data_IF_811161047560
#
_entry.id   IF_811161047560
#
_cell.length_a   1.000
_cell.length_b   1.000
_cell.length_c   1.000
_cell.angle_alpha   90.00
_cell.angle_beta   90.00
_cell.angle_gamma   90.00
#
_symmetry.space_group_name_H-M   'P 1'
#
loop_
_entity.id
_entity.type
_entity.pdbx_description
1 polymer ?
#
# COMPACT_ATOMS: atom_id res chain seq x y z
N UNK A 1 29.21 -75.27 -16.39
CA UNK A 1 28.88 -74.13 -16.02
C UNK A 1 29.64 -73.00 -16.55
N UNK A 2 29.12 -72.53 -17.74
CA UNK A 2 29.54 -71.19 -17.98
C UNK A 2 28.76 -69.79 -17.57
N UNK A 3 29.69 -68.88 -16.60
CA UNK A 3 29.14 -68.30 -16.23
C UNK A 3 29.15 -66.75 -17.32
N UNK A 4 28.21 -66.36 -17.71
CA UNK A 4 28.34 -65.49 -19.15
C UNK A 4 28.33 -63.61 -17.65
N UNK A 5 29.30 -63.18 -17.60
CA UNK A 5 29.34 -61.81 -16.86
C UNK A 5 29.43 -60.65 -18.16
N UNK A 6 27.98 -60.33 -17.55
CA UNK A 6 27.53 -59.29 -18.79
C UNK A 6 28.09 -57.70 -18.11
N UNK A 7 29.10 -57.40 -18.65
CA UNK A 7 29.31 -56.24 -18.20
C UNK A 7 28.35 -55.06 -19.06
N UNK A 8 27.95 -54.08 -17.79
CA UNK A 8 27.11 -53.14 -18.62
C UNK A 8 27.69 -52.34 -18.27
N UNK A 9 28.61 -51.69 -19.55
CA UNK A 9 28.96 -49.88 -19.52
C UNK A 9 27.50 -49.07 -19.71
N UNK A 10 27.39 -48.48 -18.40
CA UNK A 10 26.91 -47.35 -18.53
C UNK A 10 27.68 -46.21 -19.26
N UNK A 11 27.47 -45.59 -19.74
CA UNK A 11 27.73 -43.74 -20.90
C UNK A 11 28.11 -42.66 -19.36
N UNK A 12 28.94 -42.79 -19.16
CA UNK A 12 29.45 -41.49 -18.21
C UNK A 12 29.07 -40.63 -18.87
N UNK A 13 27.87 -40.02 -18.62
CA UNK A 13 27.12 -38.20 -19.20
C UNK A 13 28.41 -37.41 -18.30
N UNK A 14 29.72 -36.97 -19.42
CA UNK A 14 29.83 -35.90 -18.57
C UNK A 14 29.28 -34.65 -18.52
N UNK A 15 28.78 -34.21 -17.56
CA UNK A 15 27.85 -33.12 -17.18
C UNK A 15 29.80 -32.25 -17.07
N UNK A 16 29.42 -31.40 -18.42
CA UNK A 16 29.88 -30.21 -18.78
C UNK A 16 29.49 -29.17 -17.64
N UNK A 17 29.93 -29.26 -16.37
CA UNK A 17 30.32 -28.28 -15.39
C UNK A 17 30.68 -26.83 -16.20
N UNK A 18 29.76 -25.94 -16.72
CA UNK A 18 30.56 -24.59 -17.07
C UNK A 18 30.94 -23.88 -15.48
N UNK A 19 32.27 -23.73 -16.05
CA UNK A 19 32.32 -23.00 -14.54
C UNK A 19 31.94 -21.49 -14.55
N UNK A 20 30.72 -21.25 -14.63
CA UNK A 20 29.77 -19.94 -14.50
C UNK A 20 31.12 -18.88 -13.44
N UNK A 21 32.35 -18.44 -13.74
CA UNK A 21 32.89 -17.71 -12.58
C UNK A 21 32.14 -16.51 -12.54
N UNK A 22 31.36 -16.52 -11.31
CA UNK A 22 30.11 -15.63 -11.08
C UNK A 22 31.05 -14.18 -10.36
N UNK A 23 31.23 -13.29 -11.78
CA UNK A 23 32.36 -12.42 -11.02
C UNK A 23 32.11 -12.01 -9.73
N UNK A 24 33.28 -11.48 -9.00
CA UNK A 24 33.23 -10.94 -7.52
C UNK A 24 32.37 -10.09 -7.30
N UNK A 25 30.91 -10.19 -6.39
CA UNK A 25 30.45 -9.19 -6.03
C UNK A 25 30.99 -7.88 -5.33
N UNK A 26 30.29 -6.48 -5.96
CA UNK A 26 30.94 -5.14 -5.84
C UNK A 26 29.96 -4.77 -4.74
N UNK A 27 30.25 -4.64 -3.59
CA UNK A 27 29.33 -4.10 -2.21
C UNK A 27 29.56 -2.39 -2.40
N UNK A 28 28.50 -1.86 -2.49
CA UNK A 28 28.21 -0.86 -2.09
C UNK A 28 26.74 0.00 -1.32
N UNK A 29 26.55 0.89 -0.61
CA UNK A 29 26.03 1.79 -0.05
C UNK A 29 25.34 3.18 -0.70
N UNK A 30 24.29 3.45 -1.19
CA UNK A 30 23.63 4.08 -2.08
C UNK A 30 22.25 4.66 -2.04
N UNK A 31 21.56 4.96 -2.94
CA UNK A 31 20.44 5.75 -2.66
C UNK A 31 19.26 5.14 -3.65
N UNK A 32 18.15 4.87 -3.80
CA UNK A 32 17.25 4.62 -4.34
C UNK A 32 16.56 5.80 -4.84
N UNK A 33 16.45 6.31 -6.03
CA UNK A 33 16.03 7.55 -6.55
C UNK A 33 14.59 7.02 -7.74
N UNK A 34 13.66 8.20 -7.68
CA UNK A 34 12.49 8.07 -8.46
C UNK A 34 11.96 9.39 -8.53
N UNK A 35 11.47 9.69 -9.40
CA UNK A 35 10.69 10.75 -9.75
C UNK A 35 9.55 10.74 -9.01
N UNK A 36 9.28 11.70 -8.00
CA UNK A 36 8.59 11.89 -6.81
C UNK A 36 8.25 13.20 -7.11
N UNK A 37 6.69 13.19 -6.53
CA UNK A 37 5.84 14.54 -6.36
C UNK A 37 5.48 14.27 -4.96
N UNK A 38 5.93 15.33 -3.99
CA UNK A 38 5.16 15.16 -2.57
C UNK A 38 3.54 15.95 -2.88
N UNK A 39 2.86 15.33 -1.96
CA UNK A 39 1.42 15.53 -2.24
C UNK A 39 1.24 15.96 -0.76
N UNK A 40 0.74 17.40 -0.37
CA UNK A 40 0.53 18.24 1.04
C UNK A 40 -1.23 18.34 0.90
N UNK A 41 -1.07 18.61 2.33
CA UNK A 41 -2.69 18.71 2.24
C UNK A 41 -2.69 20.50 2.94
N UNK A 42 -3.63 20.93 3.12
CA UNK A 42 -3.62 22.25 3.31
C UNK A 42 -4.11 22.17 5.07
N UNK A 43 -4.55 21.32 5.49
CA UNK A 43 -5.61 20.70 6.41
C UNK A 43 -4.91 19.77 7.08
N UNK A 44 -4.86 19.84 8.62
CA UNK A 44 -4.36 18.74 9.66
C UNK A 44 -4.20 17.44 9.58
N UNK A 45 -5.62 17.13 9.22
CA UNK A 45 -6.21 16.32 9.51
C UNK A 45 -6.48 15.79 7.99
N UNK A 46 -6.11 14.53 7.51
CA UNK A 46 -7.02 13.69 6.65
C UNK A 46 -6.32 11.92 7.03
N UNK A 47 -6.94 11.09 6.16
CA UNK A 47 -6.96 9.68 6.20
C UNK A 47 -6.74 9.51 4.26
N UNK A 48 -5.81 8.82 4.21
CA UNK A 48 -5.31 8.26 3.08
C UNK A 48 -5.99 6.62 2.96
N UNK A 49 -6.83 6.58 1.63
CA UNK A 49 -7.33 5.29 1.43
C UNK A 49 -6.63 4.30 0.53
N UNK A 50 -5.77 5.23 -0.44
CA UNK A 50 -4.82 4.12 -1.47
C UNK A 50 -3.94 3.62 -0.92
N UNK A 51 -3.60 2.58 -1.31
CA UNK A 51 -2.11 1.69 -0.51
C UNK A 51 -1.10 1.98 -0.98
N UNK A 52 0.20 1.26 -0.10
CA UNK A 52 1.46 1.67 -0.53
C UNK A 52 1.72 0.85 -1.70
N UNK A 53 2.43 1.50 -2.72
CA UNK A 53 2.60 0.46 -3.98
C UNK A 53 1.87 0.46 -4.94
N UNK A 54 0.37 0.96 -4.85
CA UNK A 54 -0.35 1.61 -5.38
C UNK A 54 -0.26 2.39 -6.91
N UNK A 55 -0.69 1.59 -8.04
CA UNK A 55 -0.98 2.10 -9.44
C UNK A 55 -1.92 3.07 -9.25
N UNK A 56 -2.19 4.30 -9.50
CA UNK A 56 -3.52 5.41 -9.26
C UNK A 56 -3.33 6.24 -11.14
N UNK A 57 -4.67 6.39 -11.25
CA UNK A 57 -4.94 6.89 -12.80
C UNK A 57 -4.88 8.52 -12.22
N UNK A 58 -4.84 9.36 -13.03
CA UNK A 58 -5.07 10.68 -12.63
C UNK A 58 -6.58 10.62 -12.75
N UNK A 59 -6.76 11.43 -11.54
CA UNK A 59 -8.24 11.75 -11.10
C UNK A 59 -8.68 10.88 -10.04
N UNK A 60 -7.94 9.79 -9.72
CA UNK A 60 -8.19 8.90 -8.93
C UNK A 60 -7.87 9.29 -7.34
N UNK A 61 -9.35 8.77 -6.52
CA UNK A 61 -9.13 9.37 -4.94
C UNK A 61 -8.33 8.80 -4.12
N UNK A 62 -7.55 9.44 -4.08
CA UNK A 62 -6.45 8.69 -2.58
C UNK A 62 -6.56 8.76 -1.12
N UNK A 63 -7.66 9.78 -1.18
CA UNK A 63 -7.96 9.81 0.34
C UNK A 63 -9.29 11.20 0.79
N UNK A 64 -9.22 11.37 1.81
CA UNK A 64 -10.20 12.15 2.45
C UNK A 64 -9.18 13.31 3.02
N UNK A 65 -9.64 14.80 2.58
CA UNK A 65 -9.11 15.56 3.78
C UNK A 65 -10.13 16.47 5.03
N UNK A 66 -10.22 16.65 5.88
CA UNK A 66 -10.59 17.08 6.74
C UNK A 66 -10.25 18.93 6.99
N UNK A 67 -11.33 19.02 6.78
CA UNK A 67 -11.08 20.93 6.78
C UNK A 67 -10.98 21.27 8.11
N UNK A 68 -11.46 21.10 9.13
CA UNK A 68 -11.45 21.48 10.69
C UNK A 68 -11.20 20.32 11.73
N UNK A 69 -10.73 20.57 12.67
CA UNK A 69 -10.51 19.37 14.08
C UNK A 69 -11.97 18.76 14.33
N UNK A 70 -12.82 19.18 14.32
CA UNK A 70 -14.28 19.07 14.39
C UNK A 70 -15.55 17.66 13.39
N UNK A 71 -14.33 18.12 11.96
CA UNK A 71 -14.70 17.41 10.74
C UNK A 71 -14.62 15.65 10.78
N UNK A 72 -13.97 15.40 11.29
CA UNK A 72 -12.97 13.96 11.64
C UNK A 72 -14.17 13.62 12.34
N UNK A 73 -14.49 13.92 13.83
CA UNK A 73 -15.60 13.54 14.67
C UNK A 73 -17.00 13.34 14.54
N UNK A 74 -17.50 14.29 14.12
CA UNK A 74 -18.32 14.49 13.34
C UNK A 74 -18.82 14.07 12.09
N UNK A 75 -18.10 13.53 11.55
CA UNK A 75 -17.95 12.51 10.23
C UNK A 75 -18.17 10.93 10.43
N UNK A 76 -17.86 10.56 11.92
CA UNK A 76 -17.58 10.04 12.72
C UNK A 76 -19.12 9.45 12.96
N UNK A 77 -19.53 10.20 13.84
CA UNK A 77 -21.01 10.32 14.66
C UNK A 77 -22.34 10.21 13.06
N UNK A 78 -21.90 11.30 12.70
CA UNK A 78 -22.96 10.61 11.08
C UNK A 78 -22.69 9.54 11.21
N UNK A 79 -22.04 8.83 10.65
CA UNK A 79 -22.17 6.72 10.40
C UNK A 79 -22.34 6.31 11.07
N UNK A 80 -22.14 6.72 12.42
CA UNK A 80 -22.60 5.85 13.79
C UNK A 80 -24.43 6.09 13.98
N UNK A 81 -24.91 7.15 13.66
CA UNK A 81 -26.21 7.89 13.47
C UNK A 81 -26.66 6.68 12.85
N UNK A 82 -26.42 7.07 11.10
CA UNK A 82 -26.88 6.34 10.36
C UNK A 82 -27.12 4.48 10.44
N UNK A 83 -26.38 4.01 10.74
CA UNK A 83 -25.99 2.80 11.71
C UNK A 83 -26.76 2.44 12.37
N UNK A 84 -27.31 2.94 13.29
CA UNK A 84 -28.47 3.11 14.54
C UNK A 84 -29.82 3.44 13.95
N UNK A 85 -29.98 4.55 13.20
CA UNK A 85 -31.26 4.90 12.16
C UNK A 85 -31.66 3.61 11.48
N UNK A 86 -30.65 2.85 10.67
CA UNK A 86 -31.23 1.91 9.84
C UNK A 86 -31.91 0.39 10.47
N UNK A 87 -31.31 0.23 12.01
CA UNK A 87 -31.62 -0.92 13.08
C UNK A 87 -32.54 -1.13 13.37
N UNK A 88 -32.76 1.32 14.30
CA UNK A 88 -34.01 1.10 14.56
C UNK A 88 -35.61 1.04 13.54
N UNK A 89 -35.33 1.72 12.58
CA UNK A 89 -36.14 1.63 11.50
C UNK A 89 -36.25 0.23 11.20
N UNK A 90 -35.19 -0.68 10.54
CA UNK A 90 -35.95 -2.35 10.60
C UNK A 90 -37.07 -2.71 12.15
N UNK A 91 -36.36 -2.81 12.89
CA UNK A 91 -36.83 -2.97 14.09
C UNK A 91 -38.43 -2.19 13.90
N UNK A 92 -39.06 -1.02 13.30
CA UNK A 92 -39.97 -0.65 13.39
C UNK A 92 -40.95 -0.78 12.44
N UNK A 93 -40.11 -1.39 11.36
CA UNK A 93 -40.87 -1.38 9.99
C UNK A 93 -41.37 -2.72 10.19
N UNK A 94 -41.13 -3.85 10.96
CA UNK A 94 -41.46 -4.95 11.06
C UNK A 94 -42.04 -4.88 13.19
N UNK A 95 -42.22 -4.21 13.37
CA UNK A 95 -43.08 -4.21 14.84
C UNK A 95 -44.27 -4.10 14.63
N UNK A 96 -44.87 -5.85 14.68
CA UNK A 96 -46.26 -6.04 14.36
C UNK A 96 -46.79 -6.82 16.04
N UNK A 97 -47.99 -7.04 16.20
CA UNK A 97 -48.82 -7.54 16.99
C UNK A 97 -48.31 -9.04 17.82
N UNK A 98 -48.73 -9.05 19.08
CA UNK A 98 -48.16 -10.26 19.61
C UNK A 98 -48.75 -11.53 19.12
N UNK A 99 -49.23 -11.80 17.58
CA UNK A 99 -49.75 -13.08 17.16
C UNK A 99 -48.34 -13.51 16.64
N UNK A 100 -47.49 -12.57 16.14
CA UNK A 100 -45.87 -13.06 15.39
C UNK A 100 -44.53 -13.24 16.17
N UNK A 101 -44.93 -13.35 17.18
CA UNK A 101 -43.60 -13.59 18.39
C UNK A 101 -43.20 -15.32 18.33
N UNK A 102 -43.93 -16.24 17.87
CA UNK A 102 -43.36 -17.45 17.66
C UNK A 102 -42.55 -17.62 16.50
N UNK A 103 -42.85 -17.01 15.16
CA UNK A 103 -42.67 -16.76 13.46
C UNK A 103 -41.32 -15.74 14.04
N UNK A 104 -41.47 -14.59 14.57
CA UNK A 104 -39.77 -14.30 14.87
C UNK A 104 -38.77 -15.13 15.84
N UNK A 105 -39.40 -16.15 16.91
CA UNK A 105 -38.44 -16.90 17.60
C UNK A 105 -37.66 -17.58 16.33
N UNK A 106 -38.76 -18.62 15.46
CA UNK A 106 -38.46 -19.05 14.54
C UNK A 106 -37.19 -18.45 13.57
N UNK A 107 -37.30 -17.55 13.28
CA UNK A 107 -36.60 -16.55 12.14
C UNK A 107 -35.30 -16.14 12.94
N UNK A 108 -35.67 -15.73 14.06
CA UNK A 108 -33.91 -15.56 14.76
C UNK A 108 -33.25 -16.84 15.11
N UNK A 109 -33.94 -17.67 15.57
CA UNK A 109 -33.48 -19.06 15.52
C UNK A 109 -32.64 -19.80 14.31
N UNK A 110 -33.18 -19.08 12.68
CA UNK A 110 -32.43 -19.45 11.59
C UNK A 110 -31.78 -19.01 11.02
N UNK A 111 -31.38 -17.83 11.72
CA UNK A 111 -30.45 -16.49 11.45
C UNK A 111 -29.16 -16.61 12.42
N UNK A 112 -29.18 -16.80 13.92
CA UNK A 112 -28.55 -17.26 14.42
C UNK A 112 -27.67 -18.79 14.00
N UNK A 113 -28.24 -19.57 13.11
CA UNK A 113 -28.22 -21.03 12.52
C UNK A 113 -26.89 -20.23 11.32
N UNK A 114 -27.21 -19.48 10.53
CA UNK A 114 -26.87 -19.21 9.48
C UNK A 114 -25.20 -18.45 9.85
N UNK A 115 -25.89 -17.36 10.72
CA UNK A 115 -24.34 -16.47 11.17
C UNK A 115 -23.59 -17.57 11.12
N UNK A 116 -23.82 -18.76 12.03
CA UNK A 116 -22.76 -19.51 12.71
C UNK A 116 -21.99 -20.38 11.35
N UNK A 117 -23.06 -20.70 10.20
CA UNK A 117 -21.92 -21.32 8.93
C UNK A 117 -21.61 -19.99 8.42
N UNK A 118 -21.40 -18.90 8.53
CA UNK A 118 -20.55 -17.66 7.82
C UNK A 118 -19.10 -17.57 8.27
N UNK A 119 -19.48 -17.91 9.75
CA UNK A 119 -18.35 -17.35 10.59
C UNK A 119 -17.56 -18.59 10.84
N UNK A 120 -17.88 -19.93 10.56
CA UNK A 120 -17.04 -21.24 10.24
C UNK A 120 -16.55 -21.01 8.65
N UNK A 121 -17.00 -20.17 7.40
CA UNK A 121 -16.54 -19.74 6.33
C UNK A 121 -15.58 -18.45 6.40
N UNK A 122 -15.57 -18.09 7.38
CA UNK A 122 -15.06 -16.12 7.58
C UNK A 122 -15.41 -15.67 6.27
N UNK A 123 -16.76 -15.77 5.56
CA UNK A 123 -17.37 -14.50 5.31
C UNK A 123 -17.77 -13.51 6.77
N UNK A 124 -17.52 -12.47 6.18
CA UNK A 124 -17.39 -11.16 7.27
C UNK A 124 -17.99 -10.48 6.69
N UNK A 125 -18.41 -9.75 5.40
CA UNK A 125 -19.24 -8.97 5.03
C UNK A 125 -20.55 -9.83 5.48
N UNK A 126 -21.28 -10.80 5.07
CA UNK A 126 -22.19 -11.84 5.12
C UNK A 126 -22.20 -11.87 6.94
N UNK A 127 -21.45 -11.81 7.95
CA UNK A 127 -21.84 -11.76 9.15
C UNK A 127 -22.25 -10.49 9.15
N UNK A 128 -21.68 -9.19 9.03
CA UNK A 128 -21.80 -7.98 9.43
C UNK A 128 -23.49 -8.06 9.14
N UNK A 129 -23.88 -8.09 7.97
CA UNK A 129 -24.97 -8.25 7.17
C UNK A 129 -26.49 -8.63 8.14
N UNK A 130 -26.14 -9.91 8.66
CA UNK A 130 -26.75 -10.73 9.36
C UNK A 130 -26.93 -10.46 11.19
N UNK A 131 -25.98 -10.14 11.17
CA UNK A 131 -25.79 -8.98 12.68
C UNK A 131 -26.64 -8.24 12.88
N UNK A 132 -26.91 -7.32 11.92
CA UNK A 132 -27.54 -6.30 11.95
C UNK A 132 -29.06 -6.76 11.48
N UNK A 133 -29.42 -7.93 10.97
CA UNK A 133 -30.85 -8.40 10.61
C UNK A 133 -31.24 -8.87 11.87
N UNK A 134 -30.46 -9.98 12.85
CA UNK A 134 -31.05 -10.05 14.36
C UNK A 134 -31.14 -9.15 14.85
N UNK A 135 -30.39 -8.15 14.76
CA UNK A 135 -31.05 -6.93 16.05
C UNK A 135 -32.06 -6.07 15.60
N UNK A 136 -32.27 -6.11 14.42
CA UNK A 136 -33.52 -6.02 14.42
C UNK A 136 -35.04 -6.65 14.39
N UNK A 137 -34.68 -8.18 14.53
CA UNK A 137 -35.20 -8.82 14.39
C UNK A 137 -35.46 -9.02 16.13
N UNK A 138 -34.46 -9.11 17.12
CA UNK A 138 -34.44 -8.87 18.81
C UNK A 138 -35.37 -7.30 19.12
N UNK A 139 -34.96 -6.53 18.42
CA UNK A 139 -35.85 -5.35 19.09
C UNK A 139 -37.39 -5.71 18.58
N UNK A 140 -37.40 -6.03 17.30
CA UNK A 140 -38.91 -6.12 17.14
C UNK A 140 -40.13 -7.26 18.01
N UNK A 141 -39.33 -8.05 18.32
CA UNK A 141 -39.75 -9.01 19.28
C UNK A 141 -40.23 -8.82 21.05
N UNK A 142 -38.99 -7.75 21.34
CA UNK A 142 -39.94 -6.49 22.34
C UNK A 142 -40.57 -5.93 22.73
N UNK A 143 -41.66 -5.48 21.47
CA UNK A 143 -42.10 -4.60 20.65
C UNK A 143 -43.56 -4.66 21.13
N UNK A 144 -43.86 -3.97 22.19
CA UNK A 144 -45.87 -4.08 22.98
C UNK A 144 -45.96 -2.48 21.51
N UNK A 145 -47.33 -1.96 21.74
CA UNK A 145 -47.33 -0.80 21.27
C UNK A 145 -46.96 0.56 21.73
N UNK A 146 -46.40 0.32 23.01
CA UNK A 146 -45.86 1.26 23.68
C UNK A 146 -44.74 1.36 23.55
N UNK A 147 -44.06 0.25 22.98
CA UNK A 147 -42.99 0.36 22.75
C UNK A 147 -42.24 0.92 21.42
N UNK A 148 -43.06 0.68 20.07
CA UNK A 148 -42.96 1.25 19.04
C UNK A 148 -43.52 3.06 18.87
N UNK A 149 -43.98 3.21 19.55
CA UNK A 149 -43.89 4.74 19.96
C UNK A 149 -42.73 5.13 20.69
N UNK A 150 -42.15 4.76 21.76
CA UNK A 150 -40.82 5.07 21.50
C UNK A 150 -40.16 5.11 20.92
N UNK A 151 -39.79 3.70 20.27
CA UNK A 151 -38.82 3.37 18.86
C UNK A 151 -39.15 4.73 17.81
N UNK A 152 -40.43 5.16 17.55
CA UNK A 152 -40.81 6.22 16.83
C UNK A 152 -40.07 7.60 17.21
N UNK A 153 -39.83 7.85 18.87
CA UNK A 153 -39.06 8.93 19.43
C UNK A 153 -37.77 9.01 19.01
N UNK A 154 -37.51 8.24 19.78
CA UNK A 154 -35.82 7.63 19.62
C UNK A 154 -35.28 8.03 17.50
N UNK A 155 -36.25 6.86 17.11
CA UNK A 155 -36.00 7.53 15.62
C UNK A 155 -35.98 8.99 15.16
N UNK A 156 -37.44 9.73 15.53
CA UNK A 156 -37.30 10.84 15.12
C UNK A 156 -35.79 11.84 15.79
N UNK A 157 -35.75 11.59 17.41
CA UNK A 157 -34.71 12.23 18.01
C UNK A 157 -33.41 12.35 17.16
N UNK A 158 -33.26 10.71 16.91
CA UNK A 158 -31.75 10.40 15.86
C UNK A 158 -31.57 11.33 14.34
N UNK A 159 -33.05 11.02 13.93
CA UNK A 159 -32.92 11.96 12.99
C UNK A 159 -32.55 13.18 12.73
N UNK A 160 -33.52 13.60 13.72
CA UNK A 160 -32.98 15.13 13.84
C UNK A 160 -31.68 15.97 14.08
N UNK A 161 -30.99 14.90 14.83
CA UNK A 161 -29.76 14.79 15.33
C UNK A 161 -28.76 14.76 13.82
N UNK A 162 -29.34 13.90 13.11
CA UNK A 162 -28.38 13.57 11.95
C UNK A 162 -28.47 14.48 10.74
N UNK A 163 -29.58 15.09 10.69
CA UNK A 163 -30.04 16.36 9.87
C UNK A 163 -29.23 17.56 10.14
N UNK A 164 -29.11 17.58 11.65
CA UNK A 164 -28.38 18.90 11.94
C UNK A 164 -26.95 18.79 11.83
N UNK A 165 -26.06 17.38 12.00
CA UNK A 165 -24.97 17.27 11.59
C UNK A 165 -24.25 17.31 10.34
N UNK A 166 -25.58 16.90 9.59
CA UNK A 166 -25.11 17.34 7.98
C UNK A 166 -25.26 17.99 7.23
N UNK A 167 -26.32 19.08 7.80
CA UNK A 167 -26.32 20.45 7.41
C UNK A 167 -24.63 21.12 7.75
N UNK A 168 -24.01 20.94 9.23
CA UNK A 168 -22.97 21.48 9.11
C UNK A 168 -21.99 20.72 8.66
N UNK A 169 -22.16 19.22 8.18
CA UNK A 169 -21.23 18.47 7.40
C UNK A 169 -20.98 19.27 6.06
N UNK A 170 -21.30 19.98 5.52
CA UNK A 170 -21.73 20.00 4.12
C UNK A 170 -20.32 20.46 3.44
N UNK A 171 -19.65 20.93 4.23
CA UNK A 171 -18.14 21.26 3.45
C UNK A 171 -16.97 20.66 4.12
N UNK A 172 -17.13 19.88 5.49
CA UNK A 172 -15.86 19.01 6.55
C UNK A 172 -15.50 18.35 5.62
N UNK A 173 -15.26 17.86 4.14
CA UNK A 173 -14.24 16.88 3.68
C UNK A 173 -14.04 17.57 2.12
N UNK A 174 -12.77 16.99 1.59
CA UNK A 174 -12.40 17.30 0.68
C UNK A 174 -11.94 16.33 -0.14
N UNK A 175 -11.86 15.61 -1.48
CA UNK A 175 -11.44 14.19 -1.94
C UNK A 175 -10.02 14.51 -2.16
N UNK A 176 -9.00 13.88 -2.22
CA UNK A 176 -7.55 13.98 -2.47
C UNK A 176 -7.73 13.55 -3.48
N UNK A 177 -7.00 14.17 -4.51
CA UNK A 177 -7.02 13.35 -6.10
C UNK A 177 -5.74 12.99 -6.58
N UNK A 178 -5.27 12.19 -7.25
CA UNK A 178 -4.15 12.02 -7.65
C UNK A 178 -4.09 13.09 -9.29
N UNK A 179 -2.82 13.78 -9.10
CA UNK A 179 -3.01 14.98 -10.41
C UNK A 179 -2.72 14.77 -11.59
N UNK A 180 -1.91 13.06 -11.77
CA UNK A 180 -1.50 12.47 -12.16
C UNK A 180 -1.31 11.03 -12.60
N UNK A 181 -1.31 10.57 -13.47
CA UNK A 181 -0.99 8.86 -13.08
C UNK A 181 0.55 8.64 -12.43
N UNK A 182 0.14 7.31 -11.24
CA UNK A 182 1.42 6.72 -10.29
C UNK A 182 1.60 5.84 -9.71
N UNK A 183 2.95 5.55 -9.13
CA UNK A 183 2.80 4.94 -7.90
C UNK A 183 2.50 5.82 -6.82
N UNK A 184 1.41 5.40 -5.81
CA UNK A 184 0.89 5.70 -4.84
C UNK A 184 2.34 5.57 -3.97
N UNK A 185 2.62 6.30 -2.30
CA UNK A 185 3.59 6.23 -1.31
C UNK A 185 3.13 6.83 -0.31
N UNK A 186 3.15 6.51 1.12
CA UNK A 186 2.70 7.40 1.81
C UNK A 186 3.92 8.08 2.74
N UNK A 187 5.34 7.23 2.30
CA UNK A 187 6.09 7.79 3.09
C UNK A 187 7.09 8.73 2.33
N UNK A 188 7.25 9.79 3.13
CA UNK A 188 8.10 11.40 2.65
C UNK A 188 9.32 11.42 3.68
N UNK A 189 10.43 10.97 2.98
CA UNK A 189 11.87 11.17 3.76
C UNK A 189 12.69 12.42 3.48
N UNK A 190 12.15 13.33 2.89
CA UNK A 190 12.83 14.36 2.74
C UNK A 190 14.01 14.62 1.32
N UNK A 191 13.88 13.67 0.98
CA UNK A 191 14.82 13.24 -0.18
C UNK A 191 14.28 13.40 -1.54
N UNK A 192 12.63 13.96 -1.74
CA UNK A 192 12.23 13.71 -2.75
C UNK A 192 12.78 15.09 -3.72
N UNK A 193 12.78 16.03 -3.07
CA UNK A 193 13.42 17.21 -3.80
C UNK A 193 15.37 17.39 -3.68
N UNK A 194 15.63 16.40 -3.09
CA UNK A 194 17.23 16.31 -3.32
C UNK A 194 17.99 15.54 -4.32
N UNK A 195 17.47 14.07 -4.28
CA UNK A 195 17.39 13.22 -5.52
C UNK A 195 16.24 13.08 -6.20
N UNK A 196 16.74 13.69 -7.21
CA UNK A 196 16.04 13.44 -8.36
C UNK A 196 16.14 12.80 -10.00
N UNK A 197 16.23 12.30 -10.52
CA UNK A 197 16.18 12.26 -12.24
C UNK A 197 17.34 12.61 -12.56
N UNK A 198 16.88 14.07 -12.92
CA UNK A 198 17.60 15.04 -13.28
C UNK A 198 19.16 15.36 -12.55
N UNK A 199 18.92 15.70 -11.44
CA UNK A 199 20.28 15.42 -10.32
C UNK A 199 20.82 14.65 -11.00
N UNK A 200 20.95 13.50 -10.92
CA UNK A 200 21.44 12.32 -11.19
C UNK A 200 22.87 12.58 -12.29
N UNK A 201 22.01 13.19 -13.05
CA UNK A 201 22.75 13.20 -14.69
C UNK A 201 24.28 14.28 -13.90
N UNK A 202 24.22 14.91 -13.07
CA UNK A 202 25.47 16.29 -12.85
C UNK A 202 25.81 15.90 -11.68
N UNK A 203 25.39 14.77 -10.93
CA UNK A 203 26.24 14.46 -9.49
C UNK A 203 27.64 13.82 -9.61
N UNK A 204 28.42 14.31 -9.08
CA UNK A 204 29.56 13.73 -8.82
C UNK A 204 29.96 12.97 -7.35
N UNK A 205 30.81 11.78 -7.58
CA UNK A 205 31.32 10.95 -6.32
C UNK A 205 31.55 12.11 -5.36
N UNK A 206 32.46 12.84 -5.51
CA UNK A 206 32.70 14.29 -4.64
C UNK A 206 31.64 14.76 -3.46
N UNK A 207 30.78 14.93 -4.42
CA UNK A 207 29.12 15.63 -3.78
C UNK A 207 28.53 14.33 -3.41
N UNK A 208 28.43 13.08 -3.29
CA UNK A 208 27.68 11.88 -3.05
C UNK A 208 27.62 12.05 -1.29
N UNK A 209 28.91 12.24 -0.67
CA UNK A 209 28.83 12.43 0.84
C UNK A 209 28.02 13.07 1.45
N UNK A 210 27.98 14.47 0.81
CA UNK A 210 27.41 15.80 1.35
C UNK A 210 25.12 15.16 0.99
N UNK A 211 25.42 14.54 0.25
CA UNK A 211 24.13 14.25 0.14
C UNK A 211 22.96 14.20 1.55
N UNK A 212 21.90 14.89 1.87
CA UNK A 212 21.21 14.59 3.06
C UNK A 212 20.00 15.03 2.65
N UNK A 213 18.92 14.84 3.73
CA UNK A 213 17.64 14.82 2.99
C UNK A 213 17.38 16.18 3.98
N UNK A 214 16.35 17.05 3.47
CA UNK A 214 15.48 18.03 3.83
C UNK A 214 14.68 18.17 4.98
N UNK A 215 14.26 18.82 5.69
CA UNK A 215 13.20 18.41 6.57
C UNK A 215 12.16 18.18 5.96
N UNK A 216 10.88 17.15 5.96
CA UNK A 216 9.88 17.34 5.29
C UNK A 216 8.53 18.74 5.52
N UNK A 217 7.92 18.51 4.66
CA UNK A 217 6.90 19.30 5.03
C UNK A 217 5.70 18.95 6.02
N UNK A 218 5.81 19.77 6.98
CA UNK A 218 4.84 19.12 7.81
C UNK A 218 3.27 18.66 7.84
N UNK A 219 2.81 19.24 6.23
CA UNK A 219 1.73 18.40 5.75
C UNK A 219 1.65 18.23 4.74
N UNK A 220 2.65 17.36 4.63
CA UNK A 220 3.16 16.17 3.53
C UNK A 220 2.27 14.99 4.04
N UNK A 221 1.23 14.45 2.91
CA UNK A 221 0.74 13.15 3.41
C UNK A 221 0.99 11.80 2.36
N UNK A 222 2.32 12.02 1.76
CA UNK A 222 2.21 10.98 0.80
C UNK A 222 3.46 11.69 -0.85
N UNK A 223 2.99 11.01 -1.37
CA UNK A 223 4.41 11.26 -2.79
C UNK A 223 3.34 10.49 -4.15
N UNK A 224 3.10 11.08 -5.11
CA UNK A 224 3.33 10.08 -6.16
C UNK A 224 4.68 10.20 -7.03
N UNK A 225 5.03 8.75 -7.17
CA UNK A 225 6.25 7.94 -8.45
C UNK A 225 5.68 8.32 -9.40
N UNK A 226 6.49 9.04 -10.59
CA UNK A 226 5.97 8.93 -11.60
C UNK A 226 6.88 7.84 -12.88
N UNK A 227 5.68 7.41 -13.89
CA UNK A 227 7.05 6.42 -14.60
C UNK A 227 7.00 5.22 -13.82
N UNK A 228 7.67 4.12 -14.41
CA UNK A 228 7.83 3.04 -14.08
C UNK A 228 9.74 3.02 -13.80
N UNK A 229 10.63 3.71 -13.64
CA UNK A 229 11.40 3.67 -13.70
C UNK A 229 12.06 4.19 -12.52
N UNK A 230 13.29 3.27 -12.09
CA UNK A 230 13.69 3.91 -10.44
C UNK A 230 15.03 3.50 -10.76
N UNK A 231 16.23 4.54 -9.88
CA UNK A 231 17.19 4.47 -9.73
C UNK A 231 18.25 3.41 -8.83
N UNK A 232 19.20 3.54 -8.75
CA UNK A 232 19.80 3.30 -7.45
C UNK A 232 21.31 3.45 -8.05
N UNK A 233 21.85 5.09 -7.08
CA UNK A 233 23.20 5.48 -7.01
C UNK A 233 24.28 5.34 -6.18
N UNK A 234 25.49 4.96 -6.29
CA UNK A 234 26.52 4.82 -5.49
C UNK A 234 27.77 5.38 -5.95
N UNK A 235 28.74 5.06 -4.90
CA UNK A 235 30.15 5.25 -5.22
C UNK A 235 31.20 3.73 -5.53
N UNK A 236 31.85 3.75 -6.54
CA UNK A 236 32.33 2.43 -6.61
C UNK A 236 33.74 3.27 -6.86
N UNK A 237 34.78 2.45 -6.29
CA UNK A 237 35.86 2.06 -7.16
C UNK A 237 36.54 2.13 -8.26
N UNK A 238 37.02 3.56 -9.01
CA UNK A 238 37.01 3.26 -10.47
C UNK A 238 37.86 1.80 -11.13
N UNK A 239 38.53 0.95 -10.66
CA UNK A 239 39.12 -0.04 -10.62
C UNK A 239 37.85 -1.34 -10.71
N UNK A 240 37.18 -1.27 -10.22
CA UNK A 240 36.17 -2.05 -10.46
C UNK A 240 35.10 -1.77 -11.23
N UNK A 241 35.48 -0.75 -12.02
CA UNK A 241 34.39 -0.58 -13.52
C UNK A 241 35.24 -0.06 -14.32
N UNK A 242 36.47 -0.87 -14.82
CA UNK A 242 37.53 -0.37 -15.61
C UNK A 242 36.84 -1.29 -17.23
N UNK A 243 35.82 -1.64 -17.37
CA UNK A 243 35.31 -2.26 -18.32
C UNK A 243 33.53 -2.34 -18.72
N UNK A 244 33.34 -1.65 -17.62
CA UNK A 244 31.84 -1.23 -17.37
C UNK A 244 31.69 -0.36 -18.95
N UNK A 245 30.56 -0.13 -19.02
CA UNK A 245 30.23 0.91 -20.27
C UNK A 245 28.55 1.07 -19.99
N UNK A 246 28.03 2.67 -19.82
CA UNK A 246 26.70 2.83 -20.07
C UNK A 246 26.19 1.94 -21.04
N UNK A 247 24.85 1.27 -20.64
CA UNK A 247 23.60 0.35 -21.06
C UNK A 247 24.64 -1.15 -20.52
N UNK A 248 25.48 -1.36 -20.24
CA UNK A 248 25.75 -2.32 -19.24
C UNK A 248 24.97 -3.44 -18.50
N UNK A 249 24.54 -4.57 -18.68
CA UNK A 249 23.42 -5.19 -17.65
C UNK A 249 24.34 -5.61 -16.34
N UNK A 250 23.54 -4.86 -14.98
CA UNK A 250 24.29 -5.24 -13.46
C UNK A 250 23.08 -6.33 -12.97
N UNK A 251 23.47 -7.26 -12.17
CA UNK A 251 22.42 -7.53 -11.11
C UNK A 251 22.63 -6.79 -10.07
N UNK A 252 21.91 -6.31 -8.83
CA UNK A 252 21.80 -6.05 -7.92
C UNK A 252 20.84 -6.27 -7.08
N UNK A 253 21.02 -6.49 -5.95
CA UNK A 253 20.95 -7.36 -4.53
C UNK A 253 20.94 -6.79 -3.30
N UNK A 254 20.09 -5.82 -2.83
CA UNK A 254 19.84 -5.19 -1.59
C UNK A 254 19.90 -6.25 -0.03
N UNK A 255 20.93 -5.50 0.69
CA UNK A 255 20.94 -6.55 1.81
C UNK A 255 19.82 -7.10 2.87
N UNK A 256 19.09 -5.74 2.51
CA UNK A 256 17.36 -6.22 3.43
C UNK A 256 16.49 -5.36 2.94
N UNK A 257 15.35 -5.86 3.28
CA UNK A 257 13.96 -5.26 2.78
C UNK A 257 13.45 -5.39 1.31
N UNK A 258 13.84 -5.64 0.55
CA UNK A 258 14.28 -6.53 -0.94
C UNK A 258 14.67 -7.44 -1.14
N UNK A 259 13.90 -8.84 -0.66
CA UNK A 259 15.21 -9.92 -1.28
C UNK A 259 15.62 -10.36 -2.55
N UNK A 260 14.53 -9.75 -3.45
CA UNK A 260 14.59 -10.37 -5.08
C UNK A 260 15.88 -9.82 -5.37
N UNK A 261 16.62 -10.02 -6.57
CA UNK A 261 17.43 -9.50 -7.61
C UNK A 261 17.06 -8.73 -8.48
N UNK A 262 17.64 -7.17 -8.42
CA UNK A 262 16.87 -6.77 -9.55
C UNK A 262 17.89 -6.58 -11.09
N UNK A 263 17.79 -7.24 -12.22
CA UNK A 263 18.06 -6.59 -13.24
C UNK A 263 18.50 -5.49 -13.92
N UNK A 264 19.18 -4.58 -13.68
CA UNK A 264 19.62 -2.96 -13.86
C UNK A 264 20.43 -3.08 -14.64
N UNK A 265 20.65 -1.73 -15.20
CA UNK A 265 20.97 -1.84 -16.96
C UNK A 265 21.99 0.17 -16.15
N UNK A 266 23.58 0.48 -16.24
CA UNK A 266 23.99 1.66 -15.94
C UNK A 266 23.67 2.49 -17.10
N UNK A 267 23.02 3.43 -16.20
CA UNK A 267 22.31 4.91 -17.09
C UNK A 267 23.52 5.62 -17.19
N UNK A 268 24.53 5.66 -16.06
CA UNK A 268 25.45 6.95 -16.03
C UNK A 268 26.62 6.07 -15.52
N UNK A 269 28.14 6.36 -15.99
CA UNK A 269 29.56 6.51 -15.42
C UNK A 269 29.85 7.74 -15.17
N UNK A 270 29.83 8.31 -13.87
CA UNK A 270 30.75 9.44 -13.46
C UNK A 270 32.07 9.61 -14.03
N UNK A 271 33.12 10.61 -13.96
CA UNK A 271 33.99 10.56 -13.81
C UNK A 271 34.98 10.00 -13.02
N UNK A 272 36.01 9.86 -13.08
CA UNK A 272 37.04 9.17 -12.21
C UNK A 272 37.58 10.88 -11.05
N UNK A 273 37.30 10.61 -10.02
CA UNK A 273 37.37 11.63 -9.00
C UNK A 273 37.87 10.56 -7.76
N UNK A 274 39.27 11.22 -7.72
CA UNK A 274 39.88 10.72 -6.42
C UNK A 274 40.19 8.93 -6.68
N UNK A 275 40.15 8.05 -7.41
CA UNK A 275 39.65 6.91 -7.41
C UNK A 275 38.47 6.33 -7.43
N UNK A 276 37.78 7.15 -6.94
CA UNK A 276 36.18 6.61 -7.41
C UNK A 276 35.39 7.22 -8.51
N UNK A 277 33.99 6.24 -8.97
CA UNK A 277 33.35 6.57 -9.85
C UNK A 277 31.99 6.51 -9.08
N UNK A 278 30.55 7.74 -9.68
CA UNK A 278 29.72 7.72 -9.59
C UNK A 278 28.77 6.43 -10.59
N UNK A 279 28.58 5.95 -10.10
CA UNK A 279 28.12 4.68 -10.63
C UNK A 279 26.03 5.18 -10.78
N UNK A 280 25.63 5.46 -11.43
CA UNK A 280 24.03 5.37 -11.30
C UNK A 280 23.17 4.23 -12.80
N UNK A 281 22.38 3.19 -11.33
CA UNK A 281 21.83 2.20 -12.41
C UNK A 281 20.19 2.45 -12.34
N UNK A 282 19.55 1.99 -13.80
CA UNK A 282 18.12 2.02 -13.75
C UNK A 282 17.53 0.76 -13.83
N UNK A 283 16.20 0.51 -13.64
CA UNK A 283 15.46 -0.33 -13.57
C UNK A 283 14.24 -0.16 -14.06
N UNK A 284 13.51 -0.68 -14.74
CA UNK A 284 11.94 -0.27 -15.29
C UNK A 284 10.37 -1.25 -14.23
N UNK A 285 11.79 -2.38 -13.38
CA UNK A 285 10.47 -2.92 -13.02
C UNK A 285 10.68 -3.08 -10.91
N UNK A 286 9.69 -3.84 -10.48
CA UNK A 286 9.64 -3.41 -9.10
C UNK A 286 9.21 -2.43 -8.82
N UNK A 287 9.18 -1.04 -9.08
CA UNK A 287 8.90 0.01 -8.43
C UNK A 287 8.15 0.29 -7.34
N UNK A 288 7.05 -0.94 -7.46
CA UNK A 288 5.97 -0.92 -6.60
C UNK A 288 6.17 -1.19 -5.70
N UNK A 289 7.01 -2.33 -5.35
CA UNK A 289 8.33 -3.17 -4.12
C UNK A 289 9.06 -2.09 -3.36
N UNK A 290 9.63 -1.27 -4.54
CA UNK A 290 10.84 -0.28 -3.81
C UNK A 290 10.12 0.98 -3.37
N UNK A 291 9.14 1.35 -2.95
CA UNK A 291 8.75 2.69 -2.74
C UNK A 291 8.94 3.58 -1.59
N UNK A 292 9.41 2.35 -0.44
CA UNK A 292 10.16 2.70 0.77
C UNK A 292 11.14 2.58 0.81
N UNK A 293 11.80 1.94 0.05
CA UNK A 293 13.21 1.97 0.19
C UNK A 293 14.47 3.25 -0.50
N UNK A 294 15.22 3.61 0.42
CA UNK A 294 16.21 5.00 0.03
C UNK A 294 17.72 4.74 0.19
N UNK A 295 18.13 4.68 1.69
CA UNK A 295 19.69 4.43 1.79
C UNK A 295 19.48 2.71 2.06
N UNK A 296 20.05 2.36 0.71
CA UNK A 296 20.29 0.33 0.95
C UNK A 296 21.75 0.16 0.57
N UNK A 297 22.63 -0.80 1.15
CA UNK A 297 23.29 -1.54 0.70
C UNK A 297 23.19 -2.68 -0.17
N UNK A 298 23.88 -2.93 -0.89
CA UNK A 298 24.08 -3.74 -1.93
C UNK A 298 24.91 -3.98 -2.79
N UNK A 299 24.61 -5.82 -3.40
CA UNK A 299 25.85 -5.96 -4.14
C UNK A 299 25.37 -6.01 -5.38
N UNK A 300 26.51 -5.68 -6.17
CA UNK A 300 25.94 -5.58 -7.91
C UNK A 300 27.20 -6.73 -8.47
N UNK A 301 27.09 -7.12 -9.44
CA UNK A 301 27.25 -8.12 -9.96
C UNK A 301 27.28 -7.95 -11.15
N UNK A 302 28.71 -7.69 -12.04
CA UNK A 302 28.46 -7.24 -13.26
C UNK A 302 28.71 -7.95 -14.42
N UNK A 303 27.99 -8.20 -15.56
CA UNK A 303 28.03 -9.41 -16.17
C UNK A 303 29.29 -9.13 -16.81
N UNK A 304 30.63 -10.00 -16.86
CA UNK A 304 31.66 -9.69 -17.70
C UNK A 304 31.35 -10.11 -19.32
#
# INVERSE_FOLDING_TARGET
GYSVVRSLYAPLMTVTVSEYEAGAGVYATGFVVRDEQVLSSPYESSVITCAEGAHVAAGEVLGTLYRSEEAKPRQARIAELKGQLEQLNYAWQYSTSAADQAALDGEISADLVELSRYLNRRDMNSVEDLCTEIKGLVLRRGGSEENTALLQVKIDTLQAELDTLQSLSTEDTQELRAEASGTFSAAVDGYERVLTPERLQTLSSLDFDAIAPQTPDEHAIGKLISGDTWYFVCVVPADQLRQSAEGDPVKLTFSRDFYQTADMQIARLGENEAGNRLLVLSCDSYLERVTLLRRQSAELVFDS
#
